data_IF_353153831504
#
_entry.id   IF_353153831504
#
_cell.length_a   1.000
_cell.length_b   1.000
_cell.length_c   1.000
_cell.angle_alpha   90.00
_cell.angle_beta   90.00
_cell.angle_gamma   90.00
#
_symmetry.space_group_name_H-M   'P 1'
#
loop_
_entity.id
_entity.type
_entity.pdbx_description
1 polymer ?
#
# COMPACT_ATOMS: atom_id res chain seq x y z
N UNK A 1 -40.02 27.86 31.42
CA UNK A 1 -39.12 27.98 30.70
C UNK A 1 -38.25 26.39 29.99
N UNK A 2 -39.25 26.15 28.93
CA UNK A 2 -38.73 24.98 27.85
C UNK A 2 -37.85 25.01 26.60
N UNK A 3 -36.37 25.66 26.36
CA UNK A 3 -35.68 26.06 25.77
C UNK A 3 -36.15 24.75 24.59
N UNK A 4 -35.99 24.76 23.79
CA UNK A 4 -36.36 24.10 22.53
C UNK A 4 -34.86 22.96 22.42
N UNK A 5 -35.09 21.65 22.70
CA UNK A 5 -34.60 20.65 22.43
C UNK A 5 -34.47 19.92 20.93
N UNK A 6 -34.92 20.38 20.20
CA UNK A 6 -35.07 20.50 18.43
C UNK A 6 -33.81 20.42 17.70
N UNK A 7 -33.54 21.52 17.94
CA UNK A 7 -32.30 21.84 17.38
C UNK A 7 -30.84 21.26 17.63
N UNK A 8 -30.48 20.74 18.95
CA UNK A 8 -29.64 19.52 19.06
C UNK A 8 -29.89 18.33 18.37
N UNK A 9 -31.08 18.42 18.19
CA UNK A 9 -31.21 16.59 17.32
C UNK A 9 -31.36 17.07 15.79
N UNK A 10 -31.41 17.63 15.41
CA UNK A 10 -31.42 18.41 13.92
C UNK A 10 -29.63 18.14 13.55
N UNK A 11 -28.96 18.31 14.40
CA UNK A 11 -27.20 18.73 13.81
C UNK A 11 -26.66 17.24 14.34
N UNK A 12 -27.19 16.37 15.03
CA UNK A 12 -26.88 15.12 14.99
C UNK A 12 -26.98 14.27 13.36
N UNK A 13 -28.33 14.73 12.66
CA UNK A 13 -28.26 14.15 11.67
C UNK A 13 -27.78 14.48 10.59
N UNK A 14 -27.56 15.68 10.51
CA UNK A 14 -26.23 15.81 9.52
C UNK A 14 -24.86 15.62 9.22
N UNK A 15 -24.28 14.86 10.62
CA UNK A 15 -23.30 14.38 10.63
C UNK A 15 -22.95 12.59 10.18
N UNK A 16 -24.18 12.45 10.20
CA UNK A 16 -23.72 11.24 9.61
C UNK A 16 -24.57 10.79 8.65
N UNK A 17 -24.67 11.46 7.38
CA UNK A 17 -24.97 11.75 5.68
C UNK A 17 -23.47 11.54 5.16
N UNK A 18 -22.39 12.50 6.15
CA UNK A 18 -21.07 12.67 5.43
C UNK A 18 -20.11 11.36 5.62
N UNK A 19 -20.61 10.16 5.73
CA UNK A 19 -19.35 9.29 6.25
C UNK A 19 -19.83 8.17 4.78
N UNK A 20 -20.14 8.35 3.88
CA UNK A 20 -20.30 7.46 2.61
C UNK A 20 -19.19 8.11 1.86
N UNK A 21 -17.77 7.51 2.31
CA UNK A 21 -16.19 7.47 1.21
C UNK A 21 -15.86 5.93 1.75
N UNK A 22 -17.10 5.09 1.07
CA UNK A 22 -16.60 3.72 0.68
C UNK A 22 -15.50 4.11 -0.48
N UNK A 23 -14.30 3.46 0.13
CA UNK A 23 -13.16 3.07 -0.87
C UNK A 23 -13.72 1.88 -1.22
N UNK A 24 -14.18 1.38 -2.20
CA UNK A 24 -14.15 0.48 -3.27
C UNK A 24 -13.04 0.30 -3.55
N UNK A 25 -12.30 -1.41 -3.62
CA UNK A 25 -10.89 -1.31 -4.60
C UNK A 25 -10.81 -1.05 -5.65
N UNK A 26 -11.06 0.19 -6.41
CA UNK A 26 -11.16 0.58 -7.53
C UNK A 26 -9.77 -0.25 -8.46
N UNK A 27 -10.30 -0.88 -9.42
CA UNK A 27 -9.95 -1.75 -10.51
C UNK A 27 -9.29 -1.14 -11.35
N UNK A 28 -7.93 -0.63 -11.55
CA UNK A 28 -7.36 -0.11 -12.28
C UNK A 28 -7.01 -0.14 -13.85
N UNK A 29 -7.74 -0.10 -14.47
CA UNK A 29 -8.20 -0.59 -15.79
C UNK A 29 -7.63 0.38 -16.89
N UNK A 30 -6.81 -0.25 -17.97
CA UNK A 30 -6.35 0.32 -19.05
C UNK A 30 -7.18 -0.39 -20.42
N UNK A 31 -7.66 0.55 -21.31
CA UNK A 31 -8.05 0.03 -22.76
C UNK A 31 -6.70 -0.48 -23.60
N UNK A 32 -7.15 -1.48 -24.22
CA UNK A 32 -6.31 -1.88 -25.08
C UNK A 32 -5.61 -0.86 -26.61
N UNK A 33 -6.57 -0.16 -26.91
CA UNK A 33 -5.60 1.75 -27.52
C UNK A 33 -6.28 2.59 -26.81
N UNK A 34 -6.19 3.02 -25.70
CA UNK A 34 -5.65 4.00 -24.60
C UNK A 34 -4.99 4.83 -25.24
N UNK A 35 -5.72 6.04 -24.90
CA UNK A 35 -5.68 7.61 -25.44
C UNK A 35 -4.37 8.13 -24.29
N UNK A 36 -3.46 8.99 -24.60
CA UNK A 36 -2.44 9.41 -23.60
C UNK A 36 -3.37 10.29 -22.28
N UNK A 37 -4.15 10.24 -22.07
CA UNK A 37 -5.21 10.73 -20.93
C UNK A 37 -5.62 9.43 -20.44
N UNK A 38 -5.90 8.65 -20.90
CA UNK A 38 -6.28 7.09 -20.28
C UNK A 38 -4.71 7.00 -19.95
N UNK A 39 -4.21 6.45 -20.52
CA UNK A 39 -2.86 5.96 -19.65
C UNK A 39 -2.30 7.02 -18.37
N UNK A 40 -2.09 7.97 -18.65
CA UNK A 40 -2.35 9.26 -17.74
C UNK A 40 -2.89 8.94 -16.35
N UNK A 41 -4.58 8.90 -16.61
CA UNK A 41 -5.45 8.44 -15.44
C UNK A 41 -5.24 7.17 -15.18
N UNK A 42 -4.31 5.66 -16.06
CA UNK A 42 -4.29 4.73 -15.27
C UNK A 42 -2.95 4.55 -14.56
N UNK A 43 -1.97 5.25 -14.90
CA UNK A 43 -0.69 5.43 -14.08
C UNK A 43 -0.76 6.13 -12.72
N UNK A 44 -1.86 6.88 -12.75
CA UNK A 44 -2.11 7.90 -11.61
C UNK A 44 -3.13 6.69 -10.25
N UNK A 45 -3.82 6.17 -10.89
CA UNK A 45 -4.78 5.02 -10.23
C UNK A 45 -3.68 3.98 -9.82
N UNK A 46 -2.35 3.46 -10.32
CA UNK A 46 -1.36 2.69 -10.13
C UNK A 46 -0.54 2.81 -9.16
N UNK A 47 -0.47 4.34 -9.05
CA UNK A 47 -0.09 5.00 -7.99
C UNK A 47 -0.68 5.45 -6.52
N UNK A 48 -1.88 5.32 -6.62
CA UNK A 48 -2.83 5.33 -5.45
C UNK A 48 -2.54 3.55 -5.20
N UNK A 49 -2.69 2.51 -6.07
CA UNK A 49 -2.43 0.95 -5.85
C UNK A 49 -0.96 1.20 -4.87
N UNK A 50 -0.11 1.41 -5.31
CA UNK A 50 1.12 1.38 -4.62
C UNK A 50 1.04 1.89 -3.09
N UNK A 51 0.63 2.82 -3.15
CA UNK A 51 0.15 3.68 -1.62
C UNK A 51 -0.32 3.01 -0.42
N UNK A 52 -1.67 2.00 -1.27
CA UNK A 52 -2.43 0.87 -0.52
C UNK A 52 -1.62 0.11 -0.56
N UNK A 53 -0.76 -0.99 -1.21
CA UNK A 53 0.01 -1.92 -0.85
C UNK A 53 0.84 -1.32 0.26
N UNK A 54 1.70 -0.27 0.01
CA UNK A 54 2.70 0.24 0.78
C UNK A 54 2.08 0.63 2.52
N UNK A 55 1.30 0.92 2.70
CA UNK A 55 0.13 0.79 3.74
C UNK A 55 -0.03 -0.40 4.50
N UNK A 56 -0.83 -1.36 3.27
CA UNK A 56 -0.80 -2.93 4.46
C UNK A 56 0.26 -3.37 4.08
N UNK A 57 1.23 -3.53 3.91
CA UNK A 57 3.03 -3.87 4.00
C UNK A 57 3.40 -3.17 5.40
N UNK A 58 3.51 -1.68 5.60
CA UNK A 58 3.75 -1.41 6.40
C UNK A 58 3.23 -1.80 7.87
N UNK A 59 1.92 -2.13 7.82
CA UNK A 59 1.30 -2.87 8.76
C UNK A 59 1.26 -3.91 9.35
N UNK A 60 1.71 -5.07 8.56
CA UNK A 60 2.66 -6.31 8.96
C UNK A 60 3.88 -6.11 9.50
N UNK A 61 4.70 -5.33 8.43
CA UNK A 61 6.08 -5.02 9.06
C UNK A 61 6.11 -4.72 10.65
N UNK A 62 5.07 -3.64 10.71
CA UNK A 62 4.78 -3.60 12.45
C UNK A 62 4.32 -4.56 13.73
N UNK A 63 3.42 -5.03 12.79
CA UNK A 63 3.06 -6.77 13.25
C UNK A 63 4.31 -7.38 13.76
N UNK A 64 5.01 -7.68 13.01
CA UNK A 64 6.08 -8.79 13.16
C UNK A 64 7.62 -8.20 13.90
N UNK A 65 7.44 -6.54 13.98
CA UNK A 65 8.28 -5.77 14.40
C UNK A 65 7.92 -6.07 16.21
N UNK A 66 7.09 -6.16 16.53
CA UNK A 66 6.11 -6.11 18.17
C UNK A 66 6.43 -7.74 18.36
N UNK A 67 6.06 -8.30 17.40
CA UNK A 67 6.07 -10.46 17.84
C UNK A 67 7.28 -10.58 18.00
N UNK A 68 8.50 -9.85 17.41
CA UNK A 68 9.71 -10.29 17.70
C UNK A 68 10.57 -9.73 18.44
N UNK A 69 9.94 -8.64 19.17
CA UNK A 69 10.25 -7.84 20.14
C UNK A 69 10.14 -8.41 21.25
N UNK A 70 8.97 -8.69 21.39
CA UNK A 70 7.88 -9.39 22.60
C UNK A 70 8.86 -10.64 22.82
N UNK A 71 9.34 -11.51 21.47
CA UNK A 71 10.12 -12.81 21.80
C UNK A 71 11.89 -12.89 21.99
N UNK A 72 12.05 -11.38 21.89
CA UNK A 72 13.47 -11.28 22.20
C UNK A 72 13.05 -10.77 23.95
N UNK A 73 12.23 -10.34 24.29
CA UNK A 73 11.99 -9.81 25.76
C UNK A 73 12.11 -11.33 26.49
N UNK A 74 10.94 -12.33 26.16
CA UNK A 74 10.79 -13.63 26.67
C UNK A 74 12.21 -14.10 26.35
N UNK A 75 13.02 -14.46 25.38
CA UNK A 75 13.53 -15.42 25.27
C UNK A 75 15.39 -15.05 25.37
N UNK A 76 15.56 -13.73 25.52
CA UNK A 76 16.98 -13.03 25.56
C UNK A 76 17.60 -13.11 23.68
N UNK A 77 17.09 -13.63 22.62
CA UNK A 77 17.71 -13.70 21.77
C UNK A 77 17.56 -12.60 21.06
N UNK A 78 18.76 -11.53 21.01
CA UNK A 78 18.65 -10.37 20.69
C UNK A 78 18.95 -10.17 18.95
N UNK A 79 19.28 -11.16 18.22
CA UNK A 79 19.51 -11.44 16.79
C UNK A 79 18.52 -11.38 15.62
N UNK A 80 17.41 -11.96 16.46
CA UNK A 80 16.32 -12.03 15.66
C UNK A 80 15.65 -10.25 15.08
N UNK A 81 15.56 -9.60 15.75
CA UNK A 81 14.82 -8.64 15.52
C UNK A 81 16.18 -7.55 14.32
N UNK A 82 17.39 -7.41 14.82
CA UNK A 82 18.34 -7.31 13.74
C UNK A 82 18.26 -7.57 12.55
N UNK A 83 18.03 -9.43 12.47
CA UNK A 83 17.52 -9.58 11.09
C UNK A 83 16.81 -9.54 10.00
N UNK A 84 15.47 -9.56 11.06
CA UNK A 84 14.22 -9.27 10.19
C UNK A 84 14.86 -7.67 9.83
N UNK A 85 14.63 -6.65 10.67
CA UNK A 85 15.03 -4.83 10.18
C UNK A 85 15.76 -5.07 8.61
N UNK A 86 17.01 -5.70 9.21
CA UNK A 86 17.67 -6.27 7.75
C UNK A 86 17.14 -6.61 6.71
N UNK A 87 16.08 -7.51 6.50
CA UNK A 87 15.64 -8.38 5.43
C UNK A 87 14.47 -7.32 4.78
N UNK A 88 13.78 -6.27 5.57
CA UNK A 88 13.05 -4.87 4.94
C UNK A 88 14.03 -4.08 4.18
N UNK A 89 15.03 -3.92 4.36
CA UNK A 89 16.07 -3.19 3.86
C UNK A 89 16.84 -3.37 2.84
N UNK A 90 16.89 -5.08 2.53
CA UNK A 90 17.35 -5.42 1.31
C UNK A 90 16.02 -5.80 0.50
N UNK A 91 15.06 -6.02 1.24
CA UNK A 91 13.94 -6.27 -0.01
C UNK A 91 13.85 -4.68 -0.73
N UNK A 92 13.32 -3.84 0.00
CA UNK A 92 13.55 -2.52 -0.91
C UNK A 92 14.32 -2.26 -2.41
N UNK A 93 15.40 -2.82 -1.41
CA UNK A 93 16.65 -2.52 -2.45
C UNK A 93 16.59 -3.52 -3.83
N UNK A 94 16.22 -4.41 -3.78
CA UNK A 94 16.10 -5.40 -4.66
C UNK A 94 14.44 -5.25 -5.03
N UNK A 95 13.69 -4.43 -4.78
CA UNK A 95 12.57 -3.72 -5.77
C UNK A 95 12.77 -2.68 -6.09
N UNK A 96 13.44 -1.71 -5.74
CA UNK A 96 14.00 -0.74 -6.44
C UNK A 96 14.66 -1.33 -7.93
N UNK A 97 15.89 -2.46 -7.70
CA UNK A 97 16.56 -2.62 -8.79
C UNK A 97 16.01 -3.82 -9.67
N UNK A 98 14.63 -4.37 -9.26
CA UNK A 98 13.91 -5.27 -9.80
C UNK A 98 12.90 -4.66 -10.89
N UNK A 99 12.58 -3.25 -10.42
CA UNK A 99 11.52 -2.59 -11.19
C UNK A 99 12.12 -1.85 -12.00
N UNK A 100 13.49 -1.10 -11.51
CA UNK A 100 14.15 -0.13 -12.61
C UNK A 100 14.59 -1.14 -13.66
N UNK A 101 15.19 -2.38 -13.95
CA UNK A 101 15.87 -2.90 -15.25
C UNK A 101 14.29 -3.41 -16.15
N UNK A 102 13.15 -3.52 -15.32
CA UNK A 102 12.19 -3.65 -16.30
C UNK A 102 11.84 -2.89 -16.88
N UNK A 103 11.47 -1.58 -16.11
CA UNK A 103 11.58 -0.08 -16.95
C UNK A 103 12.11 -0.21 -18.17
N UNK A 104 14.13 -0.45 -18.18
CA UNK A 104 14.40 -0.12 -19.33
C UNK A 104 14.24 -1.56 -20.52
N UNK A 105 13.71 -2.08 -20.30
CA UNK A 105 13.85 -2.79 -21.26
C UNK A 105 12.08 -2.29 -21.94
N UNK A 106 11.83 -1.56 -21.63
CA UNK A 106 10.02 -1.32 -22.00
C UNK A 106 10.91 -0.18 -23.14
N UNK A 107 11.68 0.63 -23.04
CA UNK A 107 12.01 1.81 -23.55
C UNK A 107 12.38 1.61 -25.50
N UNK A 108 11.62 2.64 -26.15
CA UNK A 108 11.54 3.88 -25.75
C UNK A 108 10.25 4.40 -25.38
N UNK A 109 9.40 3.51 -25.12
CA UNK A 109 8.15 3.73 -24.59
C UNK A 109 7.88 3.98 -23.49
N UNK A 110 8.39 5.35 -23.05
CA UNK A 110 8.19 5.95 -21.77
C UNK A 110 6.86 5.39 -20.91
N UNK A 111 6.26 5.85 -21.50
CA UNK A 111 4.25 5.24 -20.81
C UNK A 111 4.31 3.81 -20.71
N UNK A 112 4.68 2.91 -21.13
CA UNK A 112 4.54 1.20 -21.37
C UNK A 112 6.11 1.19 -20.01
N UNK A 113 7.01 1.70 -19.85
CA UNK A 113 8.27 1.64 -19.33
C UNK A 113 7.17 2.36 -17.35
N UNK A 114 6.88 3.05 -17.71
CA UNK A 114 6.61 3.57 -16.38
C UNK A 114 5.36 2.89 -15.66
N UNK A 115 4.32 2.26 -16.44
CA UNK A 115 3.45 1.18 -16.37
C UNK A 115 3.99 0.25 -15.67
N UNK A 116 5.46 -0.69 -16.53
CA UNK A 116 6.01 -1.79 -15.91
C UNK A 116 6.58 -1.59 -14.79
N UNK A 117 6.50 -0.53 -14.53
CA UNK A 117 7.97 -0.20 -13.57
C UNK A 117 6.91 -0.30 -11.93
N UNK A 118 5.56 0.40 -12.40
CA UNK A 118 4.56 0.74 -11.07
C UNK A 118 3.27 -0.88 -10.91
N UNK A 119 3.60 -1.63 -12.22
CA UNK A 119 2.82 -2.73 -11.62
C UNK A 119 4.27 -3.48 -10.46
N UNK A 120 5.33 -3.91 -11.45
CA UNK A 120 6.75 -4.56 -10.68
C UNK A 120 6.38 -4.16 -9.00
N UNK A 121 6.31 -2.80 -8.79
CA UNK A 121 6.02 -2.12 -7.57
C UNK A 121 5.10 -2.94 -6.58
N UNK A 122 4.04 -3.09 -7.25
CA UNK A 122 2.68 -3.58 -6.75
C UNK A 122 3.17 -5.13 -6.60
N UNK A 123 3.21 -5.68 -7.61
CA UNK A 123 3.43 -7.14 -7.30
C UNK A 123 4.32 -7.49 -6.07
N UNK A 124 6.04 -6.87 -6.40
CA UNK A 124 6.80 -7.14 -5.42
C UNK A 124 6.43 -6.57 -3.80
N UNK A 125 5.66 -5.96 -3.80
CA UNK A 125 5.31 -5.39 -2.62
C UNK A 125 4.45 -6.19 -1.82
N UNK A 126 3.30 -6.68 -2.77
CA UNK A 126 2.15 -7.80 -2.42
C UNK A 126 3.11 -8.95 -2.39
N UNK A 127 4.07 -9.52 -3.02
CA UNK A 127 4.60 -10.87 -2.73
C UNK A 127 5.39 -11.14 -1.66
N UNK A 128 5.77 -9.84 -0.93
CA UNK A 128 6.39 -9.50 0.38
C UNK A 128 5.73 -9.41 1.54
N UNK A 129 4.45 -8.99 1.27
CA UNK A 129 3.45 -8.37 2.54
C UNK A 129 2.95 -10.03 2.35
N UNK A 130 3.13 -10.76 1.72
CA UNK A 130 2.36 -12.61 2.06
C UNK A 130 3.16 -13.36 3.16
N UNK A 131 4.20 -13.24 2.40
CA UNK A 131 5.38 -13.73 3.00
C UNK A 131 5.72 -13.08 5.06
N UNK A 132 5.11 -11.56 5.04
CA UNK A 132 5.02 -11.31 6.29
C UNK A 132 3.35 -11.63 6.97
N UNK A 133 2.51 -11.86 6.63
CA UNK A 133 1.53 -12.69 6.84
C UNK A 133 1.88 -13.68 8.03
N UNK A 134 2.60 -14.72 7.01
CA UNK A 134 3.15 -16.34 8.02
C UNK A 134 3.61 -15.37 9.56
N UNK A 135 2.90 -16.66 10.16
CA UNK A 135 3.31 -16.33 12.07
C UNK A 135 5.00 -16.96 12.29
N UNK A 136 5.63 -16.96 12.91
CA UNK A 136 6.70 -17.92 13.57
C UNK A 136 6.42 -18.93 14.10
#
# INVERSE_FOLDING_TARGET
>A
MTKSNYLLKLTAIVLLASSQYSFADEACTLAAKATTDEAKRYIQCLDSQIDKAKQAQGSWIQKRKYELTKSQESTGNTQVLPLFMRSIKNNEKYLESACQWRYLIKLPNATTAAISYKLCEIELINQFTESLKHPF
#
